data_IF_842105320491
#
_entry.id   IF_842105320491
#
_cell.length_a   1.000
_cell.length_b   1.000
_cell.length_c   1.000
_cell.angle_alpha   90.00
_cell.angle_beta   90.00
_cell.angle_gamma   90.00
#
_symmetry.space_group_name_H-M   'P 1'
#
loop_
_entity.id
_entity.type
_entity.pdbx_description
1 polymer ?
#
# COMPACT_ATOMS: atom_id res chain seq x y z
N UNK A 1 -8.13 0.73 13.56
CA UNK A 1 -8.41 -0.86 13.10
C UNK A 1 -7.00 -1.88 12.30
N UNK A 2 -6.67 -2.63 12.93
CA UNK A 2 -6.18 -4.16 12.17
C UNK A 2 -6.37 -4.28 11.27
N UNK A 3 -6.00 -3.94 9.66
CA UNK A 3 -6.35 -4.32 8.80
C UNK A 3 -6.04 -5.90 8.12
N UNK A 4 -5.13 -6.71 8.83
CA UNK A 4 -4.73 -7.72 8.43
C UNK A 4 -4.52 -8.20 10.15
N UNK A 5 -4.88 -9.78 10.33
CA UNK A 5 -4.97 -10.13 11.86
C UNK A 5 -4.69 -12.15 11.61
N UNK A 6 -3.41 -12.33 12.20
CA UNK A 6 -3.36 -13.49 12.39
C UNK A 6 -3.73 -14.27 13.00
N UNK A 7 -4.76 -15.34 13.19
CA UNK A 7 -5.15 -15.97 14.16
C UNK A 7 -4.35 -16.34 15.37
N UNK A 8 -4.88 -16.01 16.44
CA UNK A 8 -3.79 -16.48 17.79
C UNK A 8 -3.57 -17.71 18.04
N UNK A 9 -2.46 -18.12 18.74
CA UNK A 9 -2.06 -19.16 18.80
C UNK A 9 -3.02 -20.15 19.79
N UNK A 10 -3.82 -19.66 20.88
CA UNK A 10 -4.51 -20.15 21.49
C UNK A 10 -6.03 -21.12 20.54
N UNK A 11 -6.07 -20.38 19.76
CA UNK A 11 -7.18 -20.75 18.57
C UNK A 11 -6.62 -21.65 17.68
N UNK A 12 -5.19 -21.97 17.29
CA UNK A 12 -4.90 -22.78 16.08
C UNK A 12 -5.21 -24.09 16.39
N UNK A 13 -5.85 -24.64 17.35
CA UNK A 13 -6.25 -26.13 17.54
C UNK A 13 -7.71 -26.56 17.22
N UNK A 14 -8.07 -25.60 16.48
CA UNK A 14 -9.39 -24.62 16.16
C UNK A 14 -9.27 -24.94 14.46
N UNK A 15 -8.29 -24.97 14.14
CA UNK A 15 -7.83 -24.88 12.60
C UNK A 15 -8.71 -25.53 11.22
N UNK A 16 -9.33 -26.97 11.73
CA UNK A 16 -10.37 -27.22 10.58
C UNK A 16 -11.49 -26.77 10.61
N UNK A 17 -11.83 -25.93 12.39
CA UNK A 17 -13.43 -25.52 12.03
C UNK A 17 -13.13 -24.00 11.56
N UNK A 18 -12.15 -23.49 11.79
CA UNK A 18 -11.53 -22.22 11.26
C UNK A 18 -11.37 -21.67 9.57
N UNK A 19 -11.21 -22.95 9.00
CA UNK A 19 -10.75 -23.36 7.68
C UNK A 19 -12.25 -23.95 6.78
N UNK A 20 -12.99 -24.56 7.70
CA UNK A 20 -14.65 -24.95 7.28
C UNK A 20 -15.33 -23.90 7.52
N UNK A 21 -14.90 -22.38 7.88
CA UNK A 21 -15.46 -20.95 8.40
C UNK A 21 -14.94 -20.10 6.98
N UNK A 22 -13.96 -20.72 5.99
CA UNK A 22 -13.35 -20.09 5.01
C UNK A 22 -12.12 -18.95 5.77
N UNK A 23 -11.92 -18.79 6.73
CA UNK A 23 -10.33 -18.43 6.97
C UNK A 23 -9.33 -19.03 6.77
N UNK A 24 -8.42 -18.49 5.41
CA UNK A 24 -7.08 -19.07 4.83
C UNK A 24 -5.97 -18.97 6.01
N UNK A 25 -5.60 -19.91 5.61
CA UNK A 25 -4.24 -20.17 6.27
C UNK A 25 -3.12 -19.36 5.63
N UNK A 26 -3.34 -18.67 4.54
CA UNK A 26 -2.37 -17.60 3.87
C UNK A 26 -3.05 -16.39 3.38
N UNK A 27 -2.78 -15.00 3.35
CA UNK A 27 -3.26 -14.24 2.65
C UNK A 27 -2.86 -13.96 1.22
N UNK A 28 -3.54 -13.76 0.08
CA UNK A 28 -2.87 -13.37 -1.10
C UNK A 28 -2.67 -12.17 -0.80
N UNK A 29 -2.35 -11.72 -2.56
CA UNK A 29 -2.12 -10.38 -2.59
C UNK A 29 -3.10 -9.30 -2.76
N UNK A 30 -4.60 -9.50 -2.87
CA UNK A 30 -5.60 -8.56 -3.15
C UNK A 30 -5.93 -8.50 -1.36
N UNK A 31 -5.23 -9.14 -0.63
CA UNK A 31 -5.91 -8.76 0.74
C UNK A 31 -4.84 -7.46 1.30
N UNK A 32 -3.69 -7.68 0.90
CA UNK A 32 -2.66 -6.60 1.22
C UNK A 32 -3.00 -5.40 0.84
N UNK A 33 -3.56 -5.65 -0.38
CA UNK A 33 -3.96 -4.18 -1.49
C UNK A 33 -5.31 -3.54 -0.86
N UNK A 34 -5.72 -4.61 -0.36
CA UNK A 34 -7.31 -4.40 0.11
C UNK A 34 -6.80 -3.51 1.86
N UNK A 35 -6.27 -3.57 2.68
CA UNK A 35 -6.16 -3.78 3.49
C UNK A 35 -5.24 -1.74 3.92
N UNK A 36 -4.82 -1.35 2.11
CA UNK A 36 -4.05 -0.20 1.83
C UNK A 36 -5.33 0.64 1.19
N UNK A 37 -6.16 0.14 0.62
CA UNK A 37 -7.62 0.78 0.36
C UNK A 37 -8.77 1.41 1.48
N UNK A 38 -8.35 0.38 2.44
CA UNK A 38 -8.90 0.44 3.93
C UNK A 38 -7.74 1.79 4.58
N UNK A 39 -6.74 1.64 4.63
CA UNK A 39 -6.27 3.00 4.93
C UNK A 39 -6.84 4.10 4.54
N UNK A 40 -6.70 3.91 3.02
CA UNK A 40 -7.24 5.38 2.35
C UNK A 40 -8.53 5.95 2.03
N UNK A 41 -9.52 4.78 2.83
CA UNK A 41 -10.96 5.02 3.42
C UNK A 41 -10.57 6.17 4.65
N UNK A 42 -9.93 5.50 5.85
CA UNK A 42 -9.75 5.67 6.84
C UNK A 42 -8.56 7.12 7.01
N UNK A 43 -8.35 7.79 5.98
CA UNK A 43 -7.55 8.51 5.86
C UNK A 43 -7.73 9.52 4.79
N UNK A 44 -8.66 9.69 4.02
CA UNK A 44 -8.74 10.18 3.05
C UNK A 44 -8.25 11.89 2.74
N UNK A 45 -7.63 11.77 1.72
CA UNK A 45 -6.68 13.01 1.39
C UNK A 45 -5.76 13.81 3.06
N UNK A 46 -5.64 12.96 3.81
CA UNK A 46 -5.22 13.41 5.31
C UNK A 46 -3.44 12.85 5.05
N UNK A 47 -2.40 13.21 6.00
CA UNK A 47 -1.01 12.40 5.65
C UNK A 47 -0.93 11.44 6.60
N UNK A 48 -1.00 10.82 6.43
CA UNK A 48 -0.80 9.46 7.19
C UNK A 48 0.71 9.56 8.54
N UNK A 49 -0.25 8.99 9.75
CA UNK A 49 0.80 9.11 10.58
C UNK A 49 2.24 8.14 10.24
N UNK A 50 3.22 8.36 10.96
CA UNK A 50 4.73 7.84 10.25
C UNK A 50 4.19 6.16 11.08
N UNK A 51 4.20 5.54 11.56
CA UNK A 51 3.39 4.14 11.73
C UNK A 51 2.57 3.73 10.76
N UNK A 52 1.56 4.36 10.54
CA UNK A 52 0.51 3.71 9.32
C UNK A 52 1.32 4.21 8.08
N UNK A 53 1.77 4.88 8.19
CA UNK A 53 2.67 4.86 6.57
C UNK A 53 3.84 3.72 6.61
N UNK A 54 4.39 3.20 7.79
CA UNK A 54 5.33 2.18 7.36
C UNK A 54 4.65 0.66 7.34
N UNK A 55 3.38 0.56 7.96
CA UNK A 55 2.42 -0.11 7.69
C UNK A 55 1.74 -0.44 6.04
N UNK A 56 1.85 0.87 5.61
CA UNK A 56 1.33 0.50 4.27
C UNK A 56 2.35 0.25 3.22
N UNK A 57 3.46 0.88 3.14
CA UNK A 57 4.64 0.03 2.95
C UNK A 57 5.15 -1.09 2.81
N UNK A 58 4.76 -1.84 4.35
CA UNK A 58 5.07 -2.89 4.62
C UNK A 58 4.08 -3.92 3.55
N UNK A 59 2.67 -3.55 4.18
CA UNK A 59 1.61 -4.45 3.30
C UNK A 59 1.78 -4.50 1.46
N UNK A 60 2.35 -3.23 0.98
CA UNK A 60 3.07 -3.15 -0.24
C UNK A 60 3.94 -4.28 -0.54
N UNK A 61 4.81 -4.30 0.30
CA UNK A 61 6.42 -5.04 0.10
C UNK A 61 5.81 -6.71 0.23
N UNK A 62 4.50 -6.90 1.14
CA UNK A 62 3.97 -8.41 1.53
C UNK A 62 3.09 -8.67 0.47
N UNK A 63 2.66 -7.72 -0.74
CA UNK A 63 1.95 -8.34 -1.81
C UNK A 63 2.79 -8.56 -3.04
N UNK A 64 3.79 -7.47 -3.05
CA UNK A 64 4.48 -7.84 -4.24
C UNK A 64 5.20 -8.96 -4.07
N UNK A 65 5.84 -9.03 -2.49
CA UNK A 65 6.12 -10.91 -2.27
C UNK A 65 5.39 -11.85 -2.66
N UNK A 66 4.42 -11.98 -2.66
CA UNK A 66 3.40 -13.09 -2.77
C UNK A 66 3.03 -13.09 -4.41
N UNK A 67 3.44 -12.16 -5.34
CA UNK A 67 2.85 -12.20 -6.63
C UNK A 67 1.79 -10.88 -7.06
N UNK A 68 1.48 -10.09 -6.06
CA UNK A 68 0.33 -9.46 -6.36
C UNK A 68 1.24 -8.27 -7.58
N UNK A 69 0.07 -7.91 -8.83
CA UNK A 69 0.61 -7.05 -9.62
C UNK A 69 -0.77 -6.10 -9.57
N UNK A 70 -1.19 -5.00 -10.45
CA UNK A 70 -1.96 -3.77 -10.87
C UNK A 70 -3.10 -4.98 -11.97
N UNK A 71 -2.38 -5.83 -12.42
CA UNK A 71 -2.58 -6.62 -13.48
C UNK A 71 -4.47 -6.89 -13.37
N UNK A 72 -4.58 -6.94 -11.91
CA UNK A 72 -6.39 -7.71 -11.55
C UNK A 72 -7.59 -6.93 -11.79
N UNK A 73 -7.02 -5.61 -11.89
CA UNK A 73 -7.70 -3.89 -11.88
C UNK A 73 -8.17 -3.89 -10.87
N UNK A 74 -7.74 -4.23 -9.97
CA UNK A 74 -8.20 -3.13 -8.40
C UNK A 74 -7.21 -2.30 -8.24
N UNK A 75 -8.18 -1.22 -8.07
CA UNK A 75 -7.66 0.32 -7.68
C UNK A 75 -6.40 -0.13 -6.25
N UNK A 76 -5.68 0.22 -6.35
CA UNK A 76 -4.39 0.06 -5.16
C UNK A 76 -4.18 1.52 -5.22
N UNK A 77 -3.52 1.87 -3.96
CA UNK A 77 -3.83 3.19 -2.96
C UNK A 77 -1.90 3.56 -2.80
N UNK A 78 -1.09 3.90 -2.83
CA UNK A 78 0.22 4.40 -2.76
C UNK A 78 0.16 5.73 -2.14
N UNK A 79 0.93 6.14 -1.02
CA UNK A 79 1.60 7.25 -0.70
C UNK A 79 2.47 8.14 -1.58
N UNK A 80 1.56 9.15 -1.47
CA UNK A 80 2.68 10.05 -2.27
C UNK A 80 3.82 11.00 -1.27
N UNK A 81 4.84 11.78 -1.87
CA UNK A 81 5.53 12.43 -0.66
C UNK A 81 5.44 13.55 -0.20
N UNK A 82 4.02 13.35 0.08
CA UNK A 82 3.63 14.37 1.55
C UNK A 82 2.75 12.74 2.29
N UNK A 83 3.37 11.82 2.05
CA UNK A 83 2.11 10.47 2.73
C UNK A 83 1.19 10.82 2.15
N UNK A 84 0.30 10.93 1.94
CA UNK A 84 -1.23 11.44 1.73
C UNK A 84 -1.15 9.71 0.95
N UNK A 85 -2.20 9.14 1.01
CA UNK A 85 -2.56 7.91 0.31
C UNK A 85 -3.69 8.06 -1.13
N UNK A 86 -2.98 8.39 -2.03
CA UNK A 86 -3.33 8.25 -3.39
C UNK A 86 -3.39 7.12 -4.54
N UNK A 87 -4.50 6.79 -5.36
CA UNK A 87 -4.71 6.13 -6.55
C UNK A 87 -3.14 5.59 -7.28
N UNK A 88 -2.57 4.83 -7.33
CA UNK A 88 -1.34 4.81 -7.97
C UNK A 88 -1.30 5.49 -9.92
N UNK A 89 -2.48 5.19 -10.11
CA UNK A 89 -2.21 6.15 -11.36
C UNK A 89 -2.29 7.47 -11.56
N UNK A 90 -2.58 8.28 -10.34
CA UNK A 90 -2.17 9.31 -10.15
C UNK A 90 -0.98 9.74 -9.55
N UNK A 91 0.18 8.66 -9.65
CA UNK A 91 1.19 9.09 -9.20
C UNK A 91 2.41 8.84 -10.32
N UNK A 92 3.45 9.70 -10.01
CA UNK A 92 4.39 9.17 -11.06
C UNK A 92 6.22 8.77 -10.02
N UNK A 93 6.75 7.93 -10.69
CA UNK A 93 8.27 7.46 -9.76
C UNK A 93 9.08 8.93 -10.40
N UNK A 94 9.73 9.45 -9.27
CA UNK A 94 10.89 10.56 -9.71
C UNK A 94 12.16 10.03 -9.30
N UNK A 95 11.92 9.64 -11.17
CA UNK A 95 13.70 9.34 -11.55
C UNK A 95 14.65 10.15 -11.72
N UNK A 96 14.49 11.76 -11.63
CA UNK A 96 14.96 12.63 -12.09
C UNK A 96 15.22 13.64 -10.80
N UNK A 97 15.60 13.47 -9.46
CA UNK A 97 15.14 13.80 -8.57
C UNK A 97 15.48 15.29 -8.53
N UNK A 98 16.85 15.36 -8.90
CA UNK A 98 17.89 16.78 -9.34
C UNK A 98 16.91 17.56 -10.29
N UNK A 99 15.63 17.17 -10.79
CA UNK A 99 15.23 18.40 -11.68
C UNK A 99 13.43 18.61 -10.92
N UNK A 100 13.08 17.58 -10.10
CA UNK A 100 11.92 17.41 -9.39
C UNK A 100 12.02 18.36 -8.63
N UNK A 101 13.49 18.44 -7.65
CA UNK A 101 13.45 19.36 -6.32
C UNK A 101 12.76 20.75 -6.76
N UNK A 102 12.85 21.47 -7.76
CA UNK A 102 11.65 22.63 -7.10
C UNK A 102 10.19 22.46 -7.86
N UNK A 103 10.33 21.28 -8.11
CA UNK A 103 8.27 21.13 -8.51
C UNK A 103 7.99 20.73 -7.29
N UNK A 104 8.33 19.33 -5.88
CA UNK A 104 8.05 19.64 -5.07
C UNK A 104 7.55 20.80 -3.92
N UNK A 105 8.12 21.92 -4.08
CA UNK A 105 7.84 23.06 -3.26
C UNK A 105 6.60 24.08 -3.50
N UNK A 106 6.33 23.71 -4.73
CA UNK A 106 5.54 24.47 -5.42
C UNK A 106 4.26 23.87 -5.03
N UNK A 107 3.55 24.81 -3.73
CA UNK A 107 2.28 23.94 -3.38
C UNK A 107 1.44 25.06 -4.07
N UNK A 108 1.73 24.92 -5.53
CA UNK A 108 0.83 25.75 -6.38
C UNK A 108 0.58 25.22 -7.85
N UNK A 109 1.35 24.30 -7.97
CA UNK A 109 1.69 23.60 -9.49
C UNK A 109 2.54 23.15 -10.13
N UNK A 110 2.47 21.62 -10.18
CA UNK A 110 2.74 20.68 -11.42
C UNK A 110 1.44 20.07 -11.11
N UNK A 111 0.91 19.10 -12.17
CA UNK A 111 -0.27 18.57 -11.97
C UNK A 111 0.29 16.82 -11.58
N UNK A 112 1.88 17.09 -11.33
CA UNK A 112 2.59 15.25 -10.90
C UNK A 112 2.25 15.39 -9.40
N UNK A 113 1.77 14.13 -9.06
CA UNK A 113 2.45 13.64 -8.00
C UNK A 113 3.20 12.54 -7.64
N UNK A 114 4.63 13.03 -6.54
CA UNK A 114 5.38 11.72 -6.88
C UNK A 114 5.00 10.79 -5.62
N UNK A 115 5.58 9.58 -6.21
CA UNK A 115 5.67 8.44 -5.28
C UNK A 115 6.32 8.80 -3.72
N UNK A 116 5.92 8.46 -2.70
CA UNK A 116 6.83 8.30 -1.59
C UNK A 116 8.36 7.79 -1.57
N UNK A 117 9.14 8.72 -1.34
CA UNK A 117 10.65 8.03 -1.31
C UNK A 117 11.11 6.40 -0.50
N UNK A 118 9.77 6.41 0.13
CA UNK A 118 10.16 4.73 0.93
C UNK A 118 9.50 3.65 -0.20
N UNK A 119 9.19 4.14 -1.46
CA UNK A 119 8.94 2.86 -2.16
C UNK A 119 9.99 2.59 -3.46
N UNK A 120 10.46 1.71 -3.07
CA UNK A 120 11.74 1.60 -4.37
C UNK A 120 11.58 1.85 -5.50
N UNK A 121 12.24 2.04 -6.73
CA UNK A 121 11.81 1.32 -7.90
C UNK A 121 11.08 -0.10 -8.16
N UNK A 122 11.80 -1.01 -7.61
CA UNK A 122 11.70 -2.45 -7.83
C UNK A 122 10.59 -2.67 -7.45
N UNK A 123 10.13 -2.09 -6.23
CA UNK A 123 8.62 -2.38 -5.68
C UNK A 123 7.46 -1.62 -6.25
N UNK A 124 7.86 -0.31 -7.16
CA UNK A 124 6.72 -0.12 -7.51
C UNK A 124 7.06 -0.64 -9.16
N UNK A 125 8.02 -1.19 -9.96
CA UNK A 125 7.88 -2.11 -10.91
C UNK A 125 7.19 -3.14 -10.79
N UNK A 126 7.46 -4.23 -9.50
CA UNK A 126 6.84 -5.11 -9.11
C UNK A 126 5.36 -5.16 -9.04
N UNK A 127 4.95 -4.24 -8.47
CA UNK A 127 3.10 -3.72 -8.33
C UNK A 127 2.60 -3.66 -10.10
N UNK A 128 3.89 -3.11 -10.63
CA UNK A 128 2.98 -2.47 -12.08
C UNK A 128 2.40 -1.46 -12.39
#
# INVERSE_FOLDING_TARGET
>A
VAYLGVVPEALSRFSPLLQALGVRDRFEARDYLHANACLANDFPGTPLPPHMLTACVTTLQRAAAVGGSHHDGSAFFLPDARSVLRPAPELTFDDAPWLSAGLRDDAGGAGVSFVHERISCELAETLG
#
